data_IF_609414245996
#
_entry.id   IF_609414245996
#
_cell.length_a   1.000
_cell.length_b   1.000
_cell.length_c   1.000
_cell.angle_alpha   90.00
_cell.angle_beta   90.00
_cell.angle_gamma   90.00
#
_symmetry.space_group_name_H-M   'P 1'
#
loop_
_entity.id
_entity.type
_entity.pdbx_description
1 polymer ?
#
# COMPACT_ATOMS: atom_id res chain seq x y z
N UNK A 1 -12.49 17.61 -69.36
CA UNK A 1 -11.22 17.90 -68.60
C UNK A 1 -11.43 17.61 -67.43
N UNK A 2 -10.78 16.24 -67.03
CA UNK A 2 -10.92 15.41 -65.99
C UNK A 2 -9.16 15.96 -64.72
N UNK A 3 -10.19 16.41 -63.51
CA UNK A 3 -9.63 16.45 -62.71
C UNK A 3 -8.82 14.90 -62.11
N UNK A 4 -7.53 14.52 -62.29
CA UNK A 4 -6.92 13.49 -61.48
C UNK A 4 -6.55 14.21 -60.33
N UNK A 5 -7.40 13.26 -59.04
CA UNK A 5 -7.09 13.66 -58.00
C UNK A 5 -6.98 12.58 -57.69
N UNK A 6 -5.18 12.14 -57.35
CA UNK A 6 -5.31 10.73 -56.78
C UNK A 6 -3.58 11.19 -56.56
N UNK A 7 -3.36 11.82 -55.79
CA UNK A 7 -1.88 11.52 -54.92
C UNK A 7 -2.91 11.74 -53.20
N UNK A 8 -3.34 10.57 -53.11
CA UNK A 8 -3.35 10.10 -51.24
C UNK A 8 -1.67 10.23 -50.82
N UNK A 9 -1.28 11.26 -50.61
CA UNK A 9 0.30 10.96 -49.59
C UNK A 9 0.04 9.49 -48.80
N UNK A 10 0.23 8.72 -49.17
CA UNK A 10 -0.01 7.17 -48.11
C UNK A 10 1.65 7.98 -47.10
N UNK A 11 1.45 8.67 -46.17
CA UNK A 11 2.23 8.42 -45.43
C UNK A 11 2.42 7.15 -44.78
N UNK A 12 3.66 6.53 -44.77
CA UNK A 12 4.33 5.22 -43.82
C UNK A 12 3.37 5.48 -42.78
N UNK A 13 2.52 5.61 -42.20
CA UNK A 13 2.56 4.87 -40.74
C UNK A 13 3.06 4.16 -40.02
N UNK A 14 4.34 4.02 -39.82
CA UNK A 14 5.17 3.33 -39.00
C UNK A 14 4.47 3.20 -37.53
N UNK A 15 4.17 2.24 -36.96
CA UNK A 15 3.74 1.28 -35.88
C UNK A 15 4.94 1.76 -35.14
N UNK A 16 4.63 2.99 -33.90
CA UNK A 16 5.64 3.04 -33.39
C UNK A 16 5.90 1.99 -32.00
N UNK A 17 5.16 1.11 -32.37
CA UNK A 17 5.05 -0.23 -31.05
C UNK A 17 5.59 -1.68 -32.25
N UNK A 18 5.63 -1.42 -33.08
CA UNK A 18 6.23 -2.32 -34.43
C UNK A 18 7.66 -3.06 -33.58
N UNK A 19 8.66 -2.28 -32.72
CA UNK A 19 9.87 -2.77 -32.63
C UNK A 19 9.30 -3.17 -30.71
N UNK A 20 8.07 -3.17 -29.88
CA UNK A 20 7.91 -3.62 -29.06
C UNK A 20 7.56 -4.91 -28.83
N UNK A 21 8.71 -5.91 -27.60
CA UNK A 21 8.50 -6.89 -27.21
C UNK A 21 7.88 -6.96 -26.60
N UNK A 22 6.89 -7.78 -26.05
CA UNK A 22 6.30 -7.98 -24.85
C UNK A 22 7.23 -8.71 -24.08
N UNK A 23 6.63 -8.47 -22.64
CA UNK A 23 7.29 -8.81 -21.29
C UNK A 23 6.80 -10.32 -21.18
N UNK A 24 7.65 -11.12 -21.67
CA UNK A 24 7.08 -12.61 -21.32
C UNK A 24 7.47 -12.96 -19.77
N UNK A 25 6.57 -12.94 -19.17
CA UNK A 25 6.17 -13.67 -17.51
C UNK A 25 6.07 -14.84 -17.59
N UNK A 26 7.61 -15.14 -16.58
CA UNK A 26 7.58 -16.65 -16.46
C UNK A 26 6.22 -17.36 -15.75
N UNK A 27 5.26 -16.53 -14.74
CA UNK A 27 4.58 -17.36 -13.94
C UNK A 27 3.16 -16.31 -14.08
N UNK A 28 2.31 -17.18 -13.91
CA UNK A 28 0.88 -16.15 -13.30
C UNK A 28 1.10 -15.36 -12.25
N UNK A 29 1.77 -15.52 -11.11
CA UNK A 29 2.31 -14.79 -10.05
C UNK A 29 3.32 -13.60 -10.45
N UNK A 30 4.11 -13.78 -11.29
CA UNK A 30 4.86 -12.68 -12.16
C UNK A 30 4.00 -11.59 -12.62
N UNK A 31 3.13 -12.00 -13.78
CA UNK A 31 2.28 -11.44 -14.31
C UNK A 31 1.77 -10.66 -13.25
N UNK A 32 0.90 -11.58 -12.25
CA UNK A 32 -0.16 -10.13 -11.08
C UNK A 32 0.68 -9.73 -10.33
N UNK A 33 1.52 -9.77 -9.70
CA UNK A 33 2.72 -8.99 -9.24
C UNK A 33 3.00 -7.74 -10.32
N UNK A 34 3.26 -7.50 -10.98
CA UNK A 34 3.99 -6.33 -12.26
C UNK A 34 2.61 -5.87 -13.10
N UNK A 35 1.31 -6.77 -12.93
CA UNK A 35 0.22 -5.79 -13.91
C UNK A 35 -1.33 -5.58 -12.58
N UNK A 36 -1.40 -6.24 -11.99
CA UNK A 36 -2.23 -5.63 -11.05
C UNK A 36 -1.74 -4.47 -10.20
N UNK A 37 -2.88 -4.07 -9.71
CA UNK A 37 -2.36 -2.65 -9.02
C UNK A 37 -2.24 -2.97 -7.03
N UNK A 38 -1.77 -2.14 -6.82
CA UNK A 38 -1.92 -2.61 -4.68
C UNK A 38 -3.55 -2.70 -4.36
N UNK A 39 -4.30 -2.04 -5.63
CA UNK A 39 -5.73 -2.12 -4.56
C UNK A 39 -6.76 -2.96 -4.33
N UNK A 40 -5.82 -4.45 -4.83
CA UNK A 40 -6.49 -6.22 -5.01
C UNK A 40 -6.04 -5.82 -3.16
N UNK A 41 -5.37 -5.39 -2.88
CA UNK A 41 -5.20 -4.88 -1.27
C UNK A 41 -6.10 -4.55 -0.26
N UNK A 42 -6.76 -3.75 -0.85
CA UNK A 42 -7.88 -2.89 -0.58
C UNK A 42 -9.18 -3.21 0.48
N UNK A 43 -8.98 -5.03 0.84
CA UNK A 43 -10.31 -5.43 1.33
C UNK A 43 -10.91 -5.18 2.54
N UNK A 44 -10.38 -4.83 3.57
CA UNK A 44 -10.60 -5.18 4.88
C UNK A 44 -10.26 -3.64 5.71
N UNK A 45 -11.41 -3.24 6.29
CA UNK A 45 -11.56 -2.09 7.45
C UNK A 45 -10.16 -1.92 8.28
N UNK A 46 -9.37 -0.68 8.11
CA UNK A 46 -8.25 -0.55 8.96
C UNK A 46 -8.72 0.54 10.46
N UNK A 47 -7.83 0.48 10.94
CA UNK A 47 -8.31 0.72 12.58
C UNK A 47 -7.48 2.02 12.81
N UNK A 48 -7.80 3.15 13.27
CA UNK A 48 -7.36 4.37 13.20
C UNK A 48 -6.97 5.24 14.53
N UNK A 49 -6.48 5.95 15.09
CA UNK A 49 -6.74 6.97 16.00
C UNK A 49 -5.98 8.26 15.62
N UNK A 50 -5.88 9.56 16.57
CA UNK A 50 -5.93 10.77 16.57
C UNK A 50 -4.08 10.85 17.11
N UNK A 51 -3.16 11.48 17.07
CA UNK A 51 -2.39 11.90 17.25
C UNK A 51 -2.20 11.71 18.63
N UNK A 52 -3.52 12.87 18.88
CA UNK A 52 -3.58 13.28 20.42
C UNK A 52 -4.02 12.49 21.09
N UNK A 53 -4.73 11.26 20.72
CA UNK A 53 -5.45 10.00 21.81
C UNK A 53 -4.06 9.18 22.58
N UNK A 54 -4.88 8.81 23.77
CA UNK A 54 -3.84 8.33 24.51
C UNK A 54 -3.20 6.69 24.51
N UNK A 55 -1.63 6.37 24.24
CA UNK A 55 -1.05 5.04 24.06
C UNK A 55 -1.92 4.12 24.74
N UNK A 56 -2.69 4.39 26.06
CA UNK A 56 -3.62 3.34 26.44
C UNK A 56 -4.93 3.47 25.54
N UNK A 57 -5.23 4.11 24.80
CA UNK A 57 -6.27 3.93 23.67
C UNK A 57 -6.14 3.62 22.72
N UNK A 58 -5.03 3.99 22.09
CA UNK A 58 -4.45 3.01 21.22
C UNK A 58 -4.36 1.45 21.19
N UNK A 59 -3.84 1.28 22.05
CA UNK A 59 -3.37 -0.08 22.85
C UNK A 59 -4.80 -0.89 22.62
N UNK A 60 -5.86 -0.03 23.46
CA UNK A 60 -7.23 -0.87 23.42
C UNK A 60 -7.77 -1.29 21.97
N UNK A 61 -7.14 -0.11 21.11
CA UNK A 61 -7.94 0.13 19.77
C UNK A 61 -7.19 -1.15 18.86
N UNK A 62 -6.02 -1.30 19.46
CA UNK A 62 -5.18 -2.63 18.51
C UNK A 62 -5.71 -3.56 19.28
N UNK A 63 -6.64 -4.11 20.62
CA UNK A 63 -6.97 -4.80 20.71
C UNK A 63 -8.15 -5.33 20.42
N UNK A 64 -9.23 -4.34 20.57
CA UNK A 64 -10.24 -4.51 20.37
C UNK A 64 -10.49 -4.52 18.70
N UNK A 65 -9.87 -4.23 17.82
CA UNK A 65 -10.20 -4.00 16.17
C UNK A 65 -9.84 -5.53 16.06
N UNK A 66 -8.64 -6.52 16.31
CA UNK A 66 -8.19 -7.31 16.08
C UNK A 66 -6.83 -7.08 14.78
N UNK A 67 -6.46 -5.49 14.71
CA UNK A 67 -5.25 -5.26 13.58
C UNK A 67 -4.03 -5.01 13.90
N UNK A 68 -3.36 -5.56 13.82
CA UNK A 68 -1.73 -5.24 14.19
C UNK A 68 -1.16 -3.72 14.38
N UNK A 69 -2.16 -3.14 13.37
CA UNK A 69 -1.40 -1.68 13.23
C UNK A 69 -2.47 -0.31 13.52
N UNK A 70 -2.43 0.50 13.41
CA UNK A 70 -3.08 1.54 13.47
C UNK A 70 -2.27 2.89 12.74
N UNK A 71 -3.30 3.25 11.81
CA UNK A 71 -2.81 4.58 11.04
C UNK A 71 -3.60 6.03 12.26
N UNK A 72 -2.26 6.55 12.50
CA UNK A 72 -2.59 8.11 12.80
C UNK A 72 -2.92 9.24 12.01
N UNK A 73 -4.39 8.91 11.84
CA UNK A 73 -4.84 10.32 11.28
C UNK A 73 -5.09 11.57 12.04
N UNK A 74 -4.90 12.60 11.32
CA UNK A 74 -4.84 14.23 11.28
C UNK A 74 -5.82 14.97 10.45
N UNK A 75 -6.89 16.12 10.46
CA UNK A 75 -7.68 16.10 10.15
C UNK A 75 -7.50 15.24 8.25
N UNK A 76 -8.18 14.19 8.52
CA UNK A 76 -8.02 13.24 7.23
C UNK A 76 -6.57 13.32 6.51
N UNK A 77 -5.67 13.08 7.10
CA UNK A 77 -4.14 13.04 6.36
C UNK A 77 -3.67 12.39 7.58
N UNK A 78 -3.00 11.36 6.69
CA UNK A 78 -1.95 10.26 7.41
C UNK A 78 -1.05 10.92 7.72
N UNK A 79 -0.74 10.98 9.22
CA UNK A 79 0.81 11.29 9.79
C UNK A 79 1.40 10.26 10.63
N UNK A 80 1.20 9.12 10.92
CA UNK A 80 1.51 8.59 11.15
C UNK A 80 1.17 6.82 11.35
N UNK A 81 1.88 5.81 11.88
CA UNK A 81 1.26 4.65 11.84
C UNK A 81 1.84 4.01 13.71
N UNK A 82 1.06 3.46 14.07
CA UNK A 82 1.42 2.82 15.57
C UNK A 82 1.20 1.21 15.10
N UNK A 83 1.87 0.43 15.68
CA UNK A 83 2.13 -1.30 15.59
C UNK A 83 2.27 -1.60 16.74
N UNK A 84 1.70 -3.16 16.75
CA UNK A 84 2.17 -3.98 18.21
C UNK A 84 3.97 -3.87 18.41
N UNK A 85 4.93 -3.61 17.17
CA UNK A 85 6.17 -3.93 17.16
C UNK A 85 6.59 -2.50 18.37
N UNK A 86 5.87 -1.23 18.18
CA UNK A 86 6.06 0.07 18.74
C UNK A 86 5.59 0.08 20.18
N UNK A 87 4.33 -1.23 20.37
CA UNK A 87 4.20 -1.84 21.72
C UNK A 87 5.34 -2.18 22.53
N UNK A 88 5.78 -3.25 21.52
CA UNK A 88 6.88 -4.07 22.45
C UNK A 88 8.10 -3.07 22.20
N UNK A 89 8.79 -1.88 21.27
CA UNK A 89 9.98 -1.66 21.48
C UNK A 89 10.01 -0.21 22.25
N UNK A 90 8.56 0.41 22.26
CA UNK A 90 9.12 2.13 22.78
C UNK A 90 8.23 1.91 23.83
N UNK A 91 7.11 1.33 24.14
CA UNK A 91 5.96 1.58 25.25
C UNK A 91 6.38 0.58 26.47
N UNK A 92 6.72 -0.54 26.24
CA UNK A 92 6.51 -2.07 27.17
C UNK A 92 6.85 -1.66 29.02
N UNK A 93 8.42 -1.40 27.92
CA UNK A 93 8.81 -0.92 29.73
C UNK A 93 8.63 0.75 30.24
N UNK A 94 7.81 0.91 29.94
CA UNK A 94 7.31 2.30 30.19
C UNK A 94 6.08 2.36 30.60
N UNK A 95 5.37 1.97 30.39
CA UNK A 95 3.64 1.79 30.32
C UNK A 95 3.27 2.79 31.47
N UNK A 96 3.45 2.25 32.75
CA UNK A 96 2.90 3.15 33.35
C UNK A 96 2.89 4.81 33.80
N UNK A 97 4.27 4.86 33.10
CA UNK A 97 4.70 6.63 32.46
C UNK A 97 4.15 6.99 31.55
N UNK A 98 3.83 6.12 30.49
CA UNK A 98 3.81 6.66 28.81
C UNK A 98 1.81 6.20 28.72
N UNK A 99 1.00 5.99 29.42
CA UNK A 99 -0.23 4.93 29.24
C UNK A 99 -0.88 6.61 29.07
N UNK A 100 -0.93 7.40 29.62
CA UNK A 100 -1.56 8.80 29.30
C UNK A 100 -0.90 10.01 28.54
N UNK A 101 0.19 9.43 27.78
CA UNK A 101 0.73 10.19 27.06
C UNK A 101 0.27 10.44 25.65
N UNK A 102 0.49 11.04 24.36
CA UNK A 102 -0.06 11.19 23.10
C UNK A 102 0.41 9.89 22.33
N UNK A 103 -0.05 9.23 21.35
CA UNK A 103 0.49 8.09 20.77
C UNK A 103 1.89 8.72 19.28
N UNK A 104 1.19 9.95 19.33
CA UNK A 104 2.29 10.87 18.65
C UNK A 104 3.83 10.73 18.86
N UNK A 105 3.78 10.36 20.33
CA UNK A 105 5.26 10.08 21.08
C UNK A 105 5.91 9.35 20.43
N UNK A 106 5.28 8.16 20.37
CA UNK A 106 5.34 6.60 20.13
C UNK A 106 5.40 6.47 18.88
N UNK A 107 4.51 6.46 18.08
CA UNK A 107 4.38 6.67 16.55
C UNK A 107 5.74 6.48 15.85
N UNK A 108 5.50 5.67 14.34
CA UNK A 108 6.55 6.10 13.28
C UNK A 108 5.83 7.20 12.67
N UNK A 109 6.11 8.04 12.77
CA UNK A 109 6.06 9.39 11.67
C UNK A 109 6.15 8.97 10.43
N UNK A 110 5.27 9.59 9.48
CA UNK A 110 5.76 9.96 7.63
C UNK A 110 6.48 8.19 7.06
N UNK A 111 4.58 7.79 7.87
CA UNK A 111 5.59 5.91 7.05
C UNK A 111 5.71 6.13 5.86
N UNK A 112 6.33 5.15 4.93
CA UNK A 112 6.51 4.83 3.82
C UNK A 112 5.26 4.30 3.58
N UNK A 113 4.42 4.69 2.11
CA UNK A 113 3.17 4.66 1.60
C UNK A 113 3.23 3.98 0.67
N UNK A 114 2.12 3.48 -0.08
CA UNK A 114 1.97 2.77 -1.27
C UNK A 114 0.38 3.29 -1.77
N UNK A 115 0.91 3.53 -3.45
CA UNK A 115 -0.58 4.47 -3.90
C UNK A 115 -1.63 3.32 -4.60
N UNK A 116 -2.47 3.27 -4.73
CA UNK A 116 -3.65 2.01 -5.24
C UNK A 116 -3.06 2.04 -6.47
N UNK A 117 -2.68 3.06 -7.44
CA UNK A 117 -2.14 2.28 -8.76
C UNK A 117 -0.93 1.69 -9.23
N UNK A 118 0.18 1.46 -7.80
CA UNK A 118 1.32 1.19 -7.97
C UNK A 118 1.18 -0.16 -7.95
N UNK A 119 1.82 -1.24 -8.68
CA UNK A 119 2.04 -2.73 -9.00
C UNK A 119 1.63 -3.24 -7.61
N UNK A 120 1.16 -4.50 -7.70
CA UNK A 120 0.92 -5.44 -6.71
C UNK A 120 2.61 -6.17 -6.08
N UNK A 121 3.53 -5.84 -6.73
CA UNK A 121 4.71 -6.18 -6.34
C UNK A 121 5.11 -4.87 -5.39
N UNK A 122 4.88 -3.83 -5.25
CA UNK A 122 5.24 -2.67 -4.54
C UNK A 122 5.27 -2.80 -3.30
N UNK A 123 4.28 -3.48 -2.41
CA UNK A 123 3.82 -4.35 -1.69
C UNK A 123 4.07 -5.16 -1.15
N UNK A 124 4.61 -6.54 -2.13
CA UNK A 124 5.64 -7.57 -1.69
C UNK A 124 6.77 -6.87 -1.66
N UNK A 125 7.38 -6.04 -2.26
CA UNK A 125 8.82 -5.13 -2.18
C UNK A 125 8.80 -4.72 -0.84
N UNK A 126 8.14 -3.52 -0.42
CA UNK A 126 7.80 -3.17 0.71
C UNK A 126 7.58 -3.90 2.01
N UNK A 127 7.13 -5.47 2.08
CA UNK A 127 7.15 -6.23 3.23
C UNK A 127 7.85 -7.27 3.14
N UNK A 128 8.55 -7.79 1.69
CA UNK A 128 9.65 -8.92 2.04
C UNK A 128 10.86 -8.41 2.17
N UNK A 129 11.24 -7.46 1.49
CA UNK A 129 12.13 -6.72 1.26
C UNK A 129 12.22 -5.29 1.82
N UNK A 130 11.84 -4.45 1.98
CA UNK A 130 12.06 -3.45 2.87
C UNK A 130 11.73 -3.87 4.62
N UNK A 131 11.35 -4.85 4.57
CA UNK A 131 10.94 -5.13 5.67
C UNK A 131 9.97 -4.68 6.91
N UNK A 132 9.12 -4.06 5.94
CA UNK A 132 7.91 -3.26 6.56
C UNK A 132 6.77 -4.53 7.06
N UNK A 133 6.11 -3.97 7.61
CA UNK A 133 4.76 -5.25 8.36
C UNK A 133 3.54 -4.93 8.21
N UNK A 134 3.49 -3.57 7.75
CA UNK A 134 2.22 -2.78 7.90
C UNK A 134 2.46 -1.22 7.11
N UNK A 135 2.01 -1.91 5.97
CA UNK A 135 2.53 -0.17 5.10
C UNK A 135 0.75 0.56 4.24
N UNK A 136 0.50 1.17 4.86
CA UNK A 136 -0.70 2.26 4.60
C UNK A 136 -1.42 2.21 2.82
N UNK A 137 -2.22 1.71 2.65
CA UNK A 137 -2.28 2.16 1.11
C UNK A 137 -2.90 3.74 0.94
N UNK A 138 -3.04 3.91 0.19
CA UNK A 138 -3.11 5.69 0.07
C UNK A 138 -3.63 5.66 -1.68
N UNK A 139 -4.73 6.85 -1.94
CA UNK A 139 -5.32 6.95 -3.14
C UNK A 139 -4.70 8.26 -3.10
N UNK A 140 -4.82 8.24 -4.72
CA UNK A 140 -4.40 9.54 -5.62
C UNK A 140 -4.55 10.90 -4.61
N UNK A 141 -5.69 11.07 -3.71
CA UNK A 141 -5.96 12.28 -3.66
C UNK A 141 -5.35 12.44 -1.74
N UNK A 142 -4.43 11.14 -1.78
CA UNK A 142 -3.89 11.29 -0.62
C UNK A 142 -4.64 10.63 0.93
N UNK A 143 -6.03 9.72 0.52
CA UNK A 143 -6.82 9.32 1.30
C UNK A 143 -6.19 8.33 1.66
N UNK A 144 -5.97 7.67 2.78
CA UNK A 144 -5.69 6.36 3.00
C UNK A 144 -6.97 5.83 2.81
N UNK A 145 -6.83 4.12 3.10
CA UNK A 145 -8.36 3.14 2.22
C UNK A 145 -7.82 2.18 3.15
N UNK A 146 -6.40 1.33 3.00
CA UNK A 146 -6.81 0.41 4.40
C UNK A 146 -4.45 0.25 4.26
N UNK A 147 -4.45 -1.02 4.85
CA UNK A 147 -2.85 -1.39 5.52
C UNK A 147 -2.49 -2.70 4.77
N UNK A 148 -1.55 -2.51 3.68
CA UNK A 148 -0.82 -3.80 3.67
C UNK A 148 0.02 -4.68 4.27
N UNK A 149 -0.36 -5.99 4.69
CA UNK A 149 0.30 -6.66 5.65
C UNK A 149 0.81 -8.04 4.79
N UNK A 150 1.61 -8.88 5.88
CA UNK A 150 2.16 -10.19 5.49
C UNK A 150 1.19 -11.26 5.31
N UNK A 151 0.15 -10.90 5.87
CA UNK A 151 -1.06 -11.80 5.35
C UNK A 151 -1.60 -11.67 3.90
N UNK A 152 -1.89 -10.41 4.03
CA UNK A 152 -2.76 -9.93 2.65
C UNK A 152 -1.54 -10.65 1.42
N UNK A 153 -0.40 -10.24 1.38
CA UNK A 153 0.73 -10.41 0.36
C UNK A 153 0.78 -11.67 0.32
N UNK A 154 0.90 -12.67 1.33
CA UNK A 154 0.95 -14.07 1.33
C UNK A 154 -0.86 -15.21 0.63
N UNK A 155 -1.77 -14.30 1.25
CA UNK A 155 -2.90 -14.45 0.46
C UNK A 155 -3.13 -14.21 -0.92
N UNK A 156 -2.22 -13.05 -1.11
CA UNK A 156 -2.00 -12.85 -3.34
C UNK A 156 -1.75 -13.89 -3.60
N UNK A 157 -0.47 -13.97 -3.41
CA UNK A 157 0.80 -15.25 -3.79
C UNK A 157 0.09 -16.07 -3.70
N UNK A 158 -0.94 -16.78 -3.05
CA UNK A 158 -1.67 -18.61 -2.07
C UNK A 158 -2.32 -18.32 -3.84
N UNK A 159 -2.89 -17.21 -4.12
CA UNK A 159 -4.63 -16.85 -5.14
C UNK A 159 -3.90 -17.38 -6.57
N UNK A 160 -2.35 -16.73 -6.79
CA UNK A 160 -1.62 -16.28 -8.07
C UNK A 160 -0.86 -17.85 -8.15
N UNK A 161 -0.51 -18.56 -7.56
CA UNK A 161 0.70 -19.49 -7.51
C UNK A 161 0.34 -20.72 -7.24
N UNK A 162 -1.43 -21.29 -7.47
CA UNK A 162 -1.51 -22.25 -7.72
C UNK A 162 -2.98 -22.70 -8.45
N UNK A 163 -2.58 -21.21 -9.63
CA UNK A 163 -3.49 -21.27 -10.97
C UNK A 163 -3.28 -21.61 -11.67
#
# INVERSE_FOLDING_TARGET
>A
MNHDLTQSDSSTYEDPLSNYDPIDYESKLQLALAEESADVFGSQPFAQVKPTDTIRHAIQSLYESKESSLLVIDDEKLVGIFTERDVLEKVAERYPKLAEHSVSEVMTAKPTVIYETDPAAAALAAIAVAGHRHVPLIRLDNTPYSVASPRLVFEFIQTHYDA
#
